data_IF_135931393797
#
_entry.id   IF_135931393797
#
_cell.length_a   1.000
_cell.length_b   1.000
_cell.length_c   1.000
_cell.angle_alpha   90.00
_cell.angle_beta   90.00
_cell.angle_gamma   90.00
#
_symmetry.space_group_name_H-M   'P 1'
#
loop_
_entity.id
_entity.type
_entity.pdbx_description
1 polymer ?
#
# COMPACT_ATOMS: atom_id res chain seq x y z
N UNK A 1 -5.14 4.73 -35.24
CA UNK A 1 -4.31 6.05 -34.56
C UNK A 1 -5.41 7.18 -35.40
N UNK A 2 -5.94 8.45 -34.37
CA UNK A 2 -6.48 9.55 -34.90
C UNK A 2 -5.28 10.21 -35.22
N UNK A 3 -5.45 11.07 -36.56
CA UNK A 3 -4.22 11.83 -37.15
C UNK A 3 -3.97 13.11 -36.30
N UNK A 4 -5.01 13.92 -35.27
CA UNK A 4 -4.51 14.65 -34.48
C UNK A 4 -5.03 14.57 -33.20
N UNK A 5 -4.17 12.99 -32.24
CA UNK A 5 -4.39 12.71 -31.17
C UNK A 5 -2.76 13.36 -31.24
N UNK A 6 -2.47 13.57 -29.34
CA UNK A 6 -1.52 14.24 -29.01
C UNK A 6 -0.69 13.42 -28.07
N UNK A 7 -1.48 12.48 -27.72
CA UNK A 7 -0.95 11.57 -27.16
C UNK A 7 -2.00 10.01 -27.29
N UNK A 8 -1.42 8.79 -27.42
CA UNK A 8 -2.21 7.61 -26.77
C UNK A 8 -1.58 7.01 -25.25
N UNK A 9 -2.76 6.53 -24.84
CA UNK A 9 -2.96 5.86 -23.14
C UNK A 9 -2.91 4.62 -23.49
N UNK A 10 -2.03 3.60 -23.33
CA UNK A 10 -2.45 1.88 -22.70
C UNK A 10 -2.29 1.87 -21.18
N UNK A 11 -3.05 1.27 -20.87
CA UNK A 11 -3.40 0.69 -19.68
C UNK A 11 -3.21 -0.85 -19.83
N UNK A 12 -3.15 -1.08 -18.54
CA UNK A 12 -2.87 -2.77 -18.96
C UNK A 12 -3.12 -2.90 -17.44
N UNK A 13 -4.52 -3.94 -16.93
CA UNK A 13 -5.05 -4.05 -15.74
C UNK A 13 -5.03 -5.79 -15.70
N UNK A 14 -4.89 -6.14 -14.27
CA UNK A 14 -5.19 -7.51 -13.97
C UNK A 14 -5.20 -8.32 -12.69
N UNK A 15 -6.18 -8.64 -12.14
CA UNK A 15 -6.34 -8.86 -11.24
C UNK A 15 -4.49 -9.57 -10.26
N UNK A 16 -5.05 -8.96 -9.00
CA UNK A 16 -3.48 -9.52 -8.52
C UNK A 16 -2.18 -8.46 -8.94
N UNK A 17 -2.21 -7.75 -9.66
CA UNK A 17 -1.53 -7.03 -10.81
C UNK A 17 -1.40 -5.32 -10.43
N UNK A 18 0.27 -4.83 -10.03
CA UNK A 18 -0.21 -3.23 -10.16
C UNK A 18 -0.82 -3.16 -11.97
N UNK A 19 -1.41 -1.74 -11.92
CA UNK A 19 -1.63 -1.36 -13.69
C UNK A 19 -0.09 -0.78 -14.24
N UNK A 20 -0.37 -0.97 -15.09
CA UNK A 20 0.77 -0.57 -15.98
C UNK A 20 -0.23 0.47 -17.13
N UNK A 21 0.54 1.69 -16.92
CA UNK A 21 0.31 2.73 -17.81
C UNK A 21 1.65 3.28 -18.27
N UNK A 22 1.37 3.02 -19.90
CA UNK A 22 2.31 3.61 -20.70
C UNK A 22 1.82 4.79 -21.69
N UNK A 23 2.16 6.01 -21.84
CA UNK A 23 2.06 6.75 -23.07
C UNK A 23 2.95 6.45 -24.63
N UNK A 24 1.92 6.87 -25.67
CA UNK A 24 2.69 6.64 -26.70
C UNK A 24 2.65 7.86 -27.43
N UNK A 25 3.97 8.27 -27.66
CA UNK A 25 3.59 9.39 -29.02
C UNK A 25 2.77 8.85 -30.39
N UNK A 26 1.98 9.70 -31.00
CA UNK A 26 1.24 9.48 -32.26
C UNK A 26 2.55 9.57 -33.53
N UNK A 27 3.78 9.83 -33.10
CA UNK A 27 4.76 9.97 -33.77
C UNK A 27 5.64 8.55 -34.11
N UNK A 28 5.16 8.52 -33.20
CA UNK A 28 5.65 6.60 -33.05
C UNK A 28 4.98 5.48 -33.90
N UNK A 29 3.81 5.68 -34.26
CA UNK A 29 3.11 4.57 -35.01
C UNK A 29 3.60 5.49 -36.69
N UNK A 30 4.13 4.34 -37.16
CA UNK A 30 4.52 4.32 -38.63
C UNK A 30 3.61 3.68 -39.25
N UNK A 31 3.04 3.87 -40.81
CA UNK A 31 2.35 2.78 -41.24
C UNK A 31 3.07 1.34 -41.78
N UNK A 32 2.32 0.73 -41.55
CA UNK A 32 2.80 -1.00 -42.00
C UNK A 32 4.11 -1.62 -40.67
N UNK A 33 4.54 -0.65 -39.68
CA UNK A 33 5.25 -1.25 -38.45
C UNK A 33 4.60 -1.31 -37.39
N UNK A 34 4.20 -2.33 -36.94
CA UNK A 34 4.07 -2.43 -35.70
C UNK A 34 4.34 -2.17 -34.64
N UNK A 35 3.91 -1.15 -33.83
CA UNK A 35 4.62 -1.02 -32.38
C UNK A 35 4.83 -2.46 -31.23
N UNK A 36 5.73 -2.37 -30.99
CA UNK A 36 5.97 -3.69 -29.81
C UNK A 36 6.86 -3.15 -28.77
N UNK A 37 5.89 -3.37 -27.51
CA UNK A 37 6.07 -2.82 -26.11
C UNK A 37 6.92 -4.01 -24.86
N UNK A 38 7.81 -3.70 -24.50
CA UNK A 38 7.71 -4.56 -23.76
C UNK A 38 6.72 -4.29 -22.21
N UNK A 39 6.42 -5.00 -21.41
CA UNK A 39 5.87 -4.69 -19.97
C UNK A 39 6.56 -5.12 -18.98
N UNK A 40 6.86 -4.71 -18.17
CA UNK A 40 7.08 -5.14 -16.60
C UNK A 40 6.04 -4.95 -15.99
N UNK A 41 5.14 -6.20 -15.33
CA UNK A 41 4.44 -6.03 -14.73
C UNK A 41 4.91 -6.46 -13.05
N UNK A 42 4.11 -5.64 -11.87
CA UNK A 42 4.64 -6.14 -10.69
C UNK A 42 3.65 -6.67 -9.90
N UNK A 43 3.61 -7.83 -9.38
CA UNK A 43 2.32 -8.32 -8.61
C UNK A 43 2.11 -7.90 -7.16
N UNK A 44 1.18 -7.89 -6.93
CA UNK A 44 0.78 -7.35 -5.39
C UNK A 44 0.81 -8.75 -4.29
N UNK A 45 0.99 -7.58 -3.12
CA UNK A 45 0.49 -8.82 -1.77
C UNK A 45 -0.41 -7.44 -1.14
N UNK A 46 -1.37 -8.12 -0.27
CA UNK A 46 -2.49 -7.40 0.74
C UNK A 46 -1.90 -7.33 1.87
N UNK A 47 -1.80 -6.39 2.60
CA UNK A 47 -1.53 -6.17 4.48
C UNK A 47 -2.71 -5.51 5.01
N UNK A 48 -2.84 -6.43 5.99
CA UNK A 48 -4.56 -6.26 6.74
C UNK A 48 -3.66 -6.05 7.80
N UNK A 49 -3.80 -5.00 8.15
CA UNK A 49 -3.68 -4.68 9.95
C UNK A 49 -4.78 -4.39 11.01
N UNK A 50 -4.79 -5.26 11.97
CA UNK A 50 -5.92 -5.38 12.54
C UNK A 50 -5.59 -4.24 14.10
N UNK A 51 -5.94 -3.38 14.53
CA UNK A 51 -5.77 -2.49 15.54
C UNK A 51 -7.00 -2.70 16.79
N UNK A 52 -6.42 -3.56 17.59
CA UNK A 52 -7.57 -3.77 18.97
C UNK A 52 -7.32 -2.64 19.89
N UNK A 53 -7.99 -2.33 21.07
CA UNK A 53 -7.71 -2.16 21.92
C UNK A 53 -7.90 -3.04 22.91
N UNK A 54 -7.12 -3.76 23.66
CA UNK A 54 -7.34 -4.78 24.38
C UNK A 54 -7.62 -4.90 25.81
N UNK A 55 -7.13 -3.58 26.19
CA UNK A 55 -6.89 -3.14 27.84
C UNK A 55 -7.33 -1.75 27.90
N UNK A 56 -8.76 -1.47 27.37
CA UNK A 56 -9.05 -0.20 27.57
C UNK A 56 -8.86 0.86 29.37
N UNK A 57 -8.19 1.89 28.92
CA UNK A 57 -7.67 2.50 30.30
C UNK A 57 -9.51 3.46 30.57
N UNK A 58 -9.91 4.11 29.54
CA UNK A 58 -10.98 5.05 29.75
C UNK A 58 -10.36 6.47 29.83
N UNK A 59 -9.10 6.83 29.58
CA UNK A 59 -8.46 7.97 29.90
C UNK A 59 -8.37 8.31 29.13
N UNK A 60 -7.08 7.99 28.18
CA UNK A 60 -6.51 8.58 26.54
C UNK A 60 -5.62 7.80 26.08
N UNK A 61 -6.38 6.64 26.00
CA UNK A 61 -5.97 5.37 24.96
C UNK A 61 -6.16 6.01 23.33
N UNK A 62 -4.66 5.92 23.01
CA UNK A 62 -4.25 6.34 21.83
C UNK A 62 -3.22 5.83 21.58
N UNK A 63 -3.33 5.28 20.35
CA UNK A 63 -1.93 4.12 19.00
C UNK A 63 -2.14 4.89 17.67
N UNK A 64 -1.06 5.08 17.11
CA UNK A 64 -0.69 5.81 16.35
C UNK A 64 0.51 4.78 15.18
N UNK A 65 -0.02 4.41 13.94
CA UNK A 65 0.93 3.62 13.15
C UNK A 65 1.03 4.12 11.94
N UNK A 66 2.52 4.09 11.38
CA UNK A 66 3.24 4.57 10.14
C UNK A 66 3.78 3.47 8.99
N UNK A 67 2.97 3.33 8.24
CA UNK A 67 4.20 2.31 6.91
C UNK A 67 5.22 2.94 6.88
N UNK A 68 6.38 2.64 6.97
CA UNK A 68 7.45 3.13 6.62
C UNK A 68 8.27 2.53 4.92
N UNK A 69 7.86 1.77 4.48
CA UNK A 69 7.90 1.34 3.35
C UNK A 69 8.15 1.95 2.18
N UNK A 70 9.05 2.32 1.21
CA UNK A 70 9.36 2.76 0.10
C UNK A 70 9.30 2.18 -1.30
N UNK A 71 8.25 1.89 -1.79
CA UNK A 71 7.33 1.10 -3.01
C UNK A 71 7.32 2.12 -3.66
N UNK A 72 7.00 3.79 -3.58
CA UNK A 72 7.12 4.70 -4.84
C UNK A 72 5.36 4.47 -4.59
N UNK A 73 5.41 4.49 -6.07
CA UNK A 73 3.48 4.46 -6.47
C UNK A 73 2.91 3.06 -6.47
N UNK A 74 3.98 1.88 -6.30
CA UNK A 74 3.28 0.59 -6.46
C UNK A 74 2.90 0.02 -4.69
N UNK A 75 2.03 0.89 -4.27
CA UNK A 75 1.63 0.96 -3.02
C UNK A 75 0.76 2.24 -2.53
N UNK A 76 -0.27 1.48 -2.22
CA UNK A 76 -1.48 2.84 -1.31
C UNK A 76 -1.22 2.66 0.02
N UNK A 77 -0.43 1.50 0.85
CA UNK A 77 -0.31 1.75 1.85
C UNK A 77 1.19 2.80 2.20
N UNK A 78 0.31 4.39 2.38
CA UNK A 78 0.96 5.48 2.63
C UNK A 78 1.45 5.68 3.77
N UNK A 79 2.49 6.66 4.15
CA UNK A 79 3.29 6.69 5.09
C UNK A 79 3.04 7.95 6.33
N UNK A 80 1.69 8.01 5.76
CA UNK A 80 0.76 9.21 6.55
C UNK A 80 0.49 8.31 7.94
N UNK A 81 0.39 9.52 9.11
CA UNK A 81 0.01 8.41 10.28
C UNK A 81 -1.61 8.40 10.42
N UNK A 82 -1.65 6.89 10.74
CA UNK A 82 -2.72 6.51 11.05
C UNK A 82 -3.10 6.79 12.46
N UNK A 83 -4.28 7.31 13.22
CA UNK A 83 -4.53 7.86 14.20
C UNK A 83 -5.72 6.80 15.05
N UNK A 84 -5.65 5.97 15.80
CA UNK A 84 -6.81 5.74 16.90
C UNK A 84 -6.75 5.71 18.57
N UNK A 85 -8.31 6.49 18.67
CA UNK A 85 -8.35 7.14 20.15
C UNK A 85 -9.45 6.39 20.93
N UNK A 86 -9.45 6.64 21.65
CA UNK A 86 -10.35 5.75 22.92
C UNK A 86 -10.52 4.12 23.44
N UNK A 87 -11.45 3.81 23.91
CA UNK A 87 -11.72 2.67 24.63
C UNK A 87 -11.65 1.71 23.60
N UNK A 88 -12.49 1.81 22.96
CA UNK A 88 -13.69 0.90 21.42
C UNK A 88 -13.08 0.53 20.39
N UNK A 89 -11.50 0.85 20.73
CA UNK A 89 -10.73 0.82 18.86
C UNK A 89 -10.81 -0.38 18.77
N UNK A 90 -11.52 -0.86 17.41
CA UNK A 90 -11.73 -2.31 16.88
C UNK A 90 -11.47 -1.64 15.19
N UNK A 91 -10.53 -1.46 14.81
CA UNK A 91 -10.47 -0.92 13.38
C UNK A 91 -9.09 -1.67 12.52
N UNK A 92 -9.14 -1.41 11.29
CA UNK A 92 -8.36 -2.16 10.36
C UNK A 92 -7.93 -1.54 9.28
N UNK A 93 -6.77 -1.55 8.71
CA UNK A 93 -5.76 -0.85 7.54
C UNK A 93 -5.85 -2.23 6.36
N UNK A 94 -6.37 -1.57 5.35
CA UNK A 94 -6.08 -2.68 4.25
C UNK A 94 -5.03 -2.08 2.83
N UNK A 95 -4.46 -1.95 2.90
CA UNK A 95 -3.62 -1.86 2.00
C UNK A 95 -2.88 -3.00 0.98
N UNK A 96 -2.35 -2.62 -0.49
CA UNK A 96 -1.33 -3.48 -1.40
C UNK A 96 0.04 -2.58 -1.15
N UNK A 97 0.86 -4.00 -1.61
CA UNK A 97 2.50 -3.42 -2.16
C UNK A 97 2.47 -4.13 -2.44
N UNK A 98 4.03 -4.40 -3.31
CA UNK A 98 4.59 -5.75 -4.50
C UNK A 98 4.71 -6.47 -3.68
N UNK A 99 4.40 -7.61 -3.98
CA UNK A 99 4.54 -9.28 -3.35
C UNK A 99 6.00 -9.52 -2.91
N UNK A 100 6.36 -10.27 -2.35
CA UNK A 100 7.26 -11.16 -1.49
C UNK A 100 7.98 -9.82 -0.67
N UNK A 101 7.70 -8.84 -0.38
CA UNK A 101 8.36 -8.07 0.35
C UNK A 101 8.09 -7.66 1.73
N UNK A 102 9.08 -6.97 2.77
CA UNK A 102 8.69 -6.95 3.45
C UNK A 102 8.29 -5.29 4.07
N UNK A 103 7.19 -5.63 4.72
CA UNK A 103 6.61 -3.70 4.98
C UNK A 103 6.98 -3.40 6.71
N UNK A 104 8.30 -2.37 6.13
CA UNK A 104 8.62 -1.69 7.59
C UNK A 104 7.57 -1.04 8.31
N UNK A 105 6.95 -1.17 9.58
CA UNK A 105 6.04 0.07 9.98
C UNK A 105 6.73 0.32 11.41
N UNK A 106 5.98 1.78 11.97
CA UNK A 106 6.52 2.38 13.12
C UNK A 106 5.07 2.22 13.93
N UNK A 107 5.04 1.92 15.28
CA UNK A 107 3.89 1.44 16.27
C UNK A 107 4.54 1.89 17.42
N UNK A 108 3.49 3.34 17.95
CA UNK A 108 3.20 4.31 19.01
C UNK A 108 2.10 4.18 19.27
N UNK A 109 2.22 3.25 21.03
CA UNK A 109 1.38 3.95 21.93
C UNK A 109 1.35 4.84 22.90
N UNK A 110 0.62 5.23 22.69
CA UNK A 110 0.39 6.72 23.76
C UNK A 110 -0.57 6.93 24.86
N UNK A 111 -1.08 5.62 25.32
CA UNK A 111 -2.09 5.23 26.40
C UNK A 111 -1.65 5.21 27.58
N UNK A 112 -0.12 4.77 27.56
CA UNK A 112 0.38 5.36 29.07
C UNK A 112 0.99 6.87 29.46
N UNK A 113 2.08 6.49 30.59
CA UNK A 113 2.61 8.21 30.87
C UNK A 113 3.68 8.34 29.78
N UNK A 114 4.73 6.94 29.20
CA UNK A 114 5.51 6.91 28.42
C UNK A 114 4.95 6.65 27.17
N UNK A 115 5.37 7.18 26.04
CA UNK A 115 5.05 6.61 24.58
C UNK A 115 5.97 5.25 24.84
N UNK A 116 5.02 4.14 24.16
CA UNK A 116 5.98 2.92 23.73
C UNK A 116 6.29 2.55 22.26
N UNK A 117 6.92 2.81 21.97
CA UNK A 117 7.66 2.77 20.25
C UNK A 117 7.88 1.15 19.93
N UNK A 118 7.20 0.70 18.78
CA UNK A 118 7.62 -0.54 18.60
C UNK A 118 8.41 -0.20 16.93
N UNK A 119 9.60 -0.40 16.17
CA UNK A 119 9.59 -0.51 15.07
C UNK A 119 9.70 -2.10 14.87
N UNK A 120 9.48 -2.26 13.56
CA UNK A 120 8.93 -3.77 13.06
C UNK A 120 8.81 -4.22 11.56
N UNK A 121 8.59 -5.16 11.07
CA UNK A 121 8.14 -5.48 9.68
C UNK A 121 7.48 -6.61 9.48
N UNK A 122 6.77 -6.68 8.83
CA UNK A 122 5.81 -7.75 7.98
C UNK A 122 6.22 -8.63 6.65
N UNK A 123 6.50 -9.68 6.74
CA UNK A 123 6.38 -9.94 5.11
C UNK A 123 5.19 -10.15 4.59
N UNK A 124 5.14 -9.68 3.46
CA UNK A 124 3.77 -9.41 2.73
C UNK A 124 4.22 -10.76 1.15
N UNK A 125 3.87 -12.18 1.47
CA UNK A 125 3.53 -12.53 0.08
C UNK A 125 3.01 -12.76 -0.77
N UNK A 126 3.66 -12.72 -2.11
CA UNK A 126 2.64 -12.25 -3.15
C UNK A 126 0.83 -13.02 -3.54
N UNK A 127 0.45 -12.16 -3.95
CA UNK A 127 -1.17 -12.81 -4.63
C UNK A 127 -2.25 -13.06 -3.34
N UNK A 128 -1.11 -12.79 -1.40
CA UNK A 128 -1.72 -13.53 -0.38
C UNK A 128 -1.74 -11.92 0.40
N UNK A 129 -3.31 -12.50 1.39
CA UNK A 129 -3.30 -11.25 2.38
C UNK A 129 -2.90 -12.14 3.70
N UNK A 130 -1.81 -11.06 4.14
CA UNK A 130 -0.91 -10.88 5.00
C UNK A 130 -1.61 -10.49 6.05
N UNK A 131 -1.94 -10.83 7.52
CA UNK A 131 -2.52 -9.93 8.66
C UNK A 131 -2.07 -9.65 9.79
N UNK A 132 -1.44 -8.59 10.12
CA UNK A 132 -0.63 -7.98 11.27
C UNK A 132 -1.80 -7.48 11.97
N UNK A 133 -1.70 -7.88 13.55
CA UNK A 133 -2.27 -8.02 14.92
C UNK A 133 -1.76 -7.38 15.81
N UNK A 134 -1.90 -5.86 15.90
CA UNK A 134 -1.76 -4.89 16.77
C UNK A 134 -2.79 -5.12 18.20
N UNK A 135 -2.38 -5.44 19.11
CA UNK A 135 -3.08 -5.21 20.41
C UNK A 135 -2.25 -4.63 21.46
N UNK A 136 -3.17 -3.55 22.21
CA UNK A 136 -3.20 -2.12 22.81
C UNK A 136 -3.84 -2.01 24.28
#
# INVERSE_FOLDING_TARGET
PRKNALEYKLEVTSDGWFAIVENIDPEDFTPDIPIHLDLEATPKAQLKIKILNSFPSYKNDKVRIRMLGDFGQLTDCGNDWYVFEGPNVNDEINCSLPGDNWMPYLFINQSYEDDVEVVDSVFCEVFETTVLELNY
#
